data_IF_941313152153
#
_entry.id   IF_941313152153
#
_cell.length_a   1.000
_cell.length_b   1.000
_cell.length_c   1.000
_cell.angle_alpha   90.00
_cell.angle_beta   90.00
_cell.angle_gamma   90.00
#
_symmetry.space_group_name_H-M   'P 1'
#
loop_
_entity.id
_entity.type
_entity.pdbx_description
1 polymer ?
#
# COMPACT_ATOMS: atom_id res chain seq x y z
N UNK A 1 38.22 40.24 3.56
CA UNK A 1 37.58 40.13 5.11
C UNK A 1 36.43 40.16 4.44
N UNK A 2 35.39 39.28 4.33
CA UNK A 2 33.43 38.98 4.38
C UNK A 2 33.01 39.84 3.06
N UNK A 3 32.43 39.06 2.52
CA UNK A 3 31.94 39.16 0.95
C UNK A 3 30.10 38.84 2.08
N UNK A 4 29.72 39.97 1.01
CA UNK A 4 28.14 39.49 1.56
C UNK A 4 27.58 38.78 0.24
N UNK A 5 26.68 37.41 0.62
CA UNK A 5 25.41 37.10 0.49
C UNK A 5 24.86 35.67 1.49
N UNK A 6 23.75 37.00 1.70
CA UNK A 6 21.93 36.21 2.10
C UNK A 6 21.82 34.90 1.41
N UNK A 7 20.99 33.66 1.61
CA UNK A 7 20.19 33.58 2.79
C UNK A 7 19.80 32.19 2.75
N UNK A 8 18.67 31.37 3.37
CA UNK A 8 18.44 30.41 4.37
C UNK A 8 18.30 28.93 4.15
N UNK A 9 18.17 28.64 4.87
CA UNK A 9 17.61 26.54 5.35
C UNK A 9 17.68 25.81 3.59
N UNK A 10 18.59 24.81 3.84
CA UNK A 10 17.90 23.22 3.29
C UNK A 10 18.26 22.40 4.10
N UNK A 11 17.38 21.98 4.88
CA UNK A 11 17.70 20.56 5.67
C UNK A 11 17.78 19.37 4.42
N UNK A 12 18.28 19.14 4.19
CA UNK A 12 18.88 17.73 3.49
C UNK A 12 19.05 16.53 4.23
N UNK A 13 18.81 16.71 5.02
CA UNK A 13 18.70 15.01 5.79
C UNK A 13 17.33 14.05 6.19
N UNK A 14 16.06 14.62 5.90
CA UNK A 14 15.08 13.46 5.32
C UNK A 14 14.63 12.96 4.74
N UNK A 15 15.04 13.19 3.42
CA UNK A 15 14.69 12.39 2.17
C UNK A 15 14.86 11.17 1.88
N UNK A 16 16.27 10.85 2.04
CA UNK A 16 17.08 9.76 1.53
C UNK A 16 16.33 8.45 2.08
N UNK A 17 16.23 8.25 3.22
CA UNK A 17 16.03 7.35 3.96
C UNK A 17 14.47 7.28 4.16
N UNK A 18 13.61 7.89 3.84
CA UNK A 18 12.06 7.65 3.35
C UNK A 18 11.93 6.92 1.64
N UNK A 19 12.82 6.98 0.94
CA UNK A 19 12.99 7.02 -0.36
C UNK A 19 13.58 5.37 -0.30
N UNK A 20 14.73 5.35 0.44
CA UNK A 20 15.20 4.07 1.03
C UNK A 20 14.55 2.94 1.62
N UNK A 21 13.28 3.48 2.27
CA UNK A 21 12.38 2.65 2.88
C UNK A 21 11.37 2.69 1.95
N UNK A 22 10.79 2.94 1.22
CA UNK A 22 9.86 2.70 0.09
C UNK A 22 10.34 1.72 -0.76
N UNK A 23 11.54 1.49 -1.18
CA UNK A 23 12.22 0.89 -2.28
C UNK A 23 12.40 -0.46 -2.02
N UNK A 24 12.51 -0.65 -0.75
CA UNK A 24 13.01 -1.75 0.41
C UNK A 24 11.88 -2.63 0.46
N UNK A 25 10.33 -1.78 0.90
CA UNK A 25 9.57 -2.03 0.78
C UNK A 25 8.95 -3.27 -0.45
N UNK A 26 8.93 -2.26 -1.63
CA UNK A 26 8.81 -3.00 -2.73
C UNK A 26 9.86 -4.18 -3.23
N UNK A 27 10.61 -4.14 -2.85
CA UNK A 27 11.49 -5.05 -3.41
C UNK A 27 11.23 -6.42 -2.52
N UNK A 28 10.71 -5.93 -1.03
CA UNK A 28 9.80 -7.30 -0.11
C UNK A 28 8.80 -7.65 -0.85
N UNK A 29 7.83 -6.97 -1.38
CA UNK A 29 6.60 -7.31 -1.61
C UNK A 29 6.77 -8.24 -2.49
N UNK A 30 7.53 -7.94 -3.72
CA UNK A 30 7.64 -8.39 -5.05
C UNK A 30 7.27 -7.57 -6.29
N UNK A 31 7.69 -8.50 -7.42
CA UNK A 31 7.57 -7.37 -9.16
C UNK A 31 6.43 -7.01 -9.26
N UNK A 32 5.27 -8.01 -8.71
CA UNK A 32 3.79 -7.83 -9.57
C UNK A 32 2.97 -6.85 -7.78
N UNK A 33 3.67 -6.69 -7.32
CA UNK A 33 3.05 -5.33 -5.85
C UNK A 33 3.49 -3.83 -7.24
N UNK A 34 1.92 -2.77 -7.41
CA UNK A 34 2.14 -1.81 -7.69
C UNK A 34 1.14 -1.11 -6.46
N UNK A 35 1.97 -0.21 -5.81
CA UNK A 35 1.05 0.84 -4.74
C UNK A 35 0.50 2.03 -5.40
N UNK A 36 -0.58 2.28 -4.86
CA UNK A 36 -0.91 3.43 -6.10
C UNK A 36 -0.38 4.97 -5.07
N UNK A 37 -0.79 6.01 -5.47
CA UNK A 37 0.16 7.10 -5.04
C UNK A 37 -0.96 8.20 -4.18
N UNK A 38 -0.76 8.91 -3.28
CA UNK A 38 -1.24 9.33 -2.57
C UNK A 38 -2.15 10.93 -3.35
N UNK A 39 -3.56 10.57 -3.08
CA UNK A 39 -4.49 11.27 -3.97
C UNK A 39 -5.14 10.61 -5.73
N UNK A 40 -4.63 9.46 -5.90
CA UNK A 40 -4.48 8.76 -6.91
C UNK A 40 -6.22 8.82 -7.07
N UNK A 41 -6.87 8.12 -8.00
CA UNK A 41 -8.40 8.15 -8.28
C UNK A 41 -7.97 6.28 -8.31
N UNK A 42 -8.66 5.40 -7.72
CA UNK A 42 -8.79 4.07 -7.71
C UNK A 42 -10.06 3.19 -7.64
N UNK A 43 -9.82 2.35 -7.99
CA UNK A 43 -11.35 1.28 -8.12
C UNK A 43 -10.87 0.23 -6.67
N UNK A 44 -12.10 0.60 -5.93
CA UNK A 44 -12.08 -0.47 -4.61
C UNK A 44 -12.96 -1.62 -4.94
N UNK A 45 -12.45 -3.20 -4.46
CA UNK A 45 -13.15 -3.83 -5.25
C UNK A 45 -13.42 -4.65 -4.10
N UNK A 46 -14.85 -5.24 -3.10
CA UNK A 46 -15.45 -5.32 -2.22
C UNK A 46 -14.57 -6.83 -2.12
N UNK A 47 -14.99 -7.59 -3.40
CA UNK A 47 -14.33 -9.16 -3.46
C UNK A 47 -13.22 -9.43 -3.63
N UNK A 48 -12.55 -8.97 -4.11
CA UNK A 48 -11.25 -9.01 -3.90
C UNK A 48 -10.31 -8.55 -2.37
N UNK A 49 -11.26 -7.91 -1.86
CA UNK A 49 -10.37 -7.52 -0.05
C UNK A 49 -11.19 -8.80 0.40
N UNK A 50 -12.29 -9.75 0.30
CA UNK A 50 -12.51 -10.71 1.19
C UNK A 50 -12.05 -11.87 0.63
N UNK A 51 -11.40 -12.04 -0.28
CA UNK A 51 -10.62 -12.83 -1.18
C UNK A 51 -9.43 -13.13 -0.31
N UNK A 52 -9.06 -11.65 -0.11
CA UNK A 52 -7.85 -11.75 1.02
C UNK A 52 -7.76 -11.71 1.91
N UNK A 53 -8.91 -11.97 2.52
CA UNK A 53 -9.13 -11.94 4.19
C UNK A 53 -9.56 -13.55 4.32
N UNK A 54 -10.06 -14.05 3.50
CA UNK A 54 -9.95 -15.62 3.49
C UNK A 54 -8.85 -16.45 3.32
N UNK A 55 -7.46 -15.98 2.37
CA UNK A 55 -6.15 -16.65 2.26
C UNK A 55 -5.86 -15.88 3.77
N UNK A 56 -6.15 -14.66 4.24
CA UNK A 56 -4.91 -14.36 5.21
C UNK A 56 -5.16 -15.14 6.66
N UNK A 57 -6.26 -15.75 6.98
CA UNK A 57 -7.16 -15.94 8.00
C UNK A 57 -7.42 -17.50 8.09
N UNK A 58 -6.91 -18.26 7.06
CA UNK A 58 -7.15 -19.53 7.01
C UNK A 58 -8.56 -20.26 7.26
N UNK A 59 -9.14 -19.23 7.09
CA UNK A 59 -10.66 -19.89 7.35
C UNK A 59 -11.52 -19.35 6.59
N UNK A 60 -12.67 -20.31 5.89
CA UNK A 60 -13.75 -19.75 4.79
C UNK A 60 -14.29 -19.52 5.92
N UNK A 61 -14.76 -17.94 4.71
CA UNK A 61 -15.86 -17.39 5.44
C UNK A 61 -17.21 -17.76 5.06
N UNK A 62 -17.33 -19.01 6.07
CA UNK A 62 -19.14 -19.13 6.07
C UNK A 62 -20.19 -18.64 5.62
N UNK A 63 -20.02 -18.14 4.75
CA UNK A 63 -21.57 -17.00 4.34
C UNK A 63 -22.61 -16.60 4.74
N UNK A 64 -22.28 -16.19 6.24
CA UNK A 64 -22.98 -15.32 7.02
C UNK A 64 -22.41 -13.97 6.89
N UNK A 65 -22.15 -13.85 5.74
CA UNK A 65 -21.74 -12.13 5.50
C UNK A 65 -22.92 -11.64 5.24
N UNK A 66 -23.31 -9.86 5.95
CA UNK A 66 -24.26 -9.47 5.99
C UNK A 66 -24.19 -8.75 4.42
N UNK A 67 -25.57 -9.50 3.80
CA UNK A 67 -26.03 -9.14 2.37
C UNK A 67 -25.42 -7.43 2.79
N UNK A 68 -24.40 -6.86 2.31
CA UNK A 68 -24.65 -5.68 1.82
C UNK A 68 -24.70 -5.03 0.40
N UNK A 69 -25.97 -4.29 0.30
CA UNK A 69 -26.13 -3.94 -1.19
C UNK A 69 -25.08 -2.90 -2.09
N UNK A 70 -23.66 -3.13 -1.29
CA UNK A 70 -22.36 -2.44 -2.41
C UNK A 70 -22.46 -2.80 -3.43
N UNK A 71 -22.26 -1.95 -4.32
CA UNK A 71 -21.63 -1.51 -5.60
C UNK A 71 -20.18 -2.31 -5.89
N UNK A 72 -20.19 -3.52 -7.23
CA UNK A 72 -18.91 -4.21 -6.70
C UNK A 72 -17.78 -3.51 -7.38
N UNK A 73 -17.57 -2.45 -7.36
CA UNK A 73 -16.45 -1.52 -7.54
C UNK A 73 -16.55 0.08 -7.07
N UNK A 74 -16.18 0.53 -6.46
CA UNK A 74 -15.72 1.70 -5.64
C UNK A 74 -15.15 2.76 -6.28
N UNK A 75 -15.32 3.78 -6.80
CA UNK A 75 -14.42 5.05 -7.17
C UNK A 75 -14.11 5.51 -5.86
N UNK A 76 -12.50 5.66 -5.58
CA UNK A 76 -12.16 6.22 -4.42
C UNK A 76 -10.64 7.18 -5.14
N UNK A 77 -10.79 7.80 -4.14
CA UNK A 77 -9.31 9.10 -3.94
C UNK A 77 -8.07 8.20 -2.61
N UNK A 78 -7.12 8.06 -3.21
CA UNK A 78 -6.66 7.40 -1.79
C UNK A 78 -6.19 9.04 -0.53
N UNK A 79 -6.20 8.57 0.08
CA UNK A 79 -6.18 9.58 0.97
C UNK A 79 -5.11 9.31 1.75
N UNK A 80 -4.26 8.21 1.80
CA UNK A 80 -2.96 7.95 3.09
C UNK A 80 -2.77 6.84 2.50
N UNK A 81 -1.50 6.56 2.80
CA UNK A 81 -0.61 5.16 1.96
C UNK A 81 0.73 4.86 3.20
N UNK A 82 -0.06 3.57 4.12
CA UNK A 82 1.73 3.32 4.87
C UNK A 82 1.92 2.41 5.15
N UNK A 83 3.13 2.17 4.38
CA UNK A 83 3.83 0.60 4.06
C UNK A 83 3.96 0.21 5.55
N UNK A 84 4.04 -1.14 5.71
CA UNK A 84 3.72 -1.80 7.30
C UNK A 84 4.30 -3.35 6.21
N UNK A 85 5.51 -3.93 7.30
CA UNK A 85 5.96 -5.59 7.31
C UNK A 85 5.12 -6.46 7.65
N UNK A 86 4.13 -6.17 8.09
CA UNK A 86 3.57 -7.58 8.41
C UNK A 86 2.86 -8.62 8.11
N UNK A 87 2.56 -8.16 6.84
CA UNK A 87 1.82 -8.41 5.64
C UNK A 87 2.24 -9.44 4.46
N UNK A 88 3.60 -9.00 4.55
CA UNK A 88 5.04 -9.29 3.22
C UNK A 88 4.96 -10.89 3.33
N UNK A 89 5.29 -11.65 4.40
CA UNK A 89 5.24 -13.11 5.08
C UNK A 89 3.78 -13.58 4.32
N UNK A 90 2.77 -13.19 4.42
CA UNK A 90 1.32 -13.79 4.32
C UNK A 90 1.28 -14.10 2.32
N UNK A 91 2.17 -13.29 1.80
CA UNK A 91 1.70 -13.32 0.12
C UNK A 91 2.24 -14.02 -0.91
N UNK A 92 3.69 -14.27 -0.43
CA UNK A 92 4.09 -14.92 -0.89
C UNK A 92 4.48 -16.34 -1.30
N UNK A 93 3.12 -17.18 -0.47
CA UNK A 93 2.53 -18.44 -0.88
C UNK A 93 1.50 -18.89 -1.90
N UNK A 94 0.64 -17.82 -2.12
CA UNK A 94 -0.97 -18.17 -2.53
C UNK A 94 -0.79 -17.34 -3.93
N UNK A 95 -0.03 -16.41 -4.30
CA UNK A 95 -0.31 -15.78 -5.45
C UNK A 95 0.73 -15.99 -6.79
N UNK A 96 1.19 -17.17 -6.56
CA UNK A 96 1.58 -18.08 -7.36
C UNK A 96 0.48 -18.75 -8.89
N UNK A 97 -0.59 -18.86 -8.34
CA UNK A 97 -1.79 -19.71 -8.68
C UNK A 97 -3.12 -18.57 -8.53
N UNK A 98 -2.30 -17.33 -9.65
CA UNK A 98 -4.12 -16.49 -10.33
C UNK A 98 -3.01 -15.70 -11.14
#
# INVERSE_FOLDING_TARGET
MTLYEENPGESRKGLEGEDLYEELWKACAGPLVEVPVDGERVFYFPQGHMEQLEESTNQELNHQIPHFDLPPKILCRVVNIRLLVFLILFCSCTLAYF
#
